data_IF_190277287790
#
_entry.id   IF_190277287790
#
_cell.length_a   1.000
_cell.length_b   1.000
_cell.length_c   1.000
_cell.angle_alpha   90.00
_cell.angle_beta   90.00
_cell.angle_gamma   90.00
#
_symmetry.space_group_name_H-M   'P 1'
#
loop_
_entity.id
_entity.type
_entity.pdbx_description
1 polymer ?
#
# COMPACT_ATOMS: atom_id res chain seq x y z
N UNK A 1 -14.72 0.46 18.80
CA UNK A 1 -14.47 -0.13 17.86
C UNK A 1 -13.55 -0.58 17.34
N UNK A 2 -13.04 -1.66 16.53
CA UNK A 2 -11.98 -1.37 15.99
C UNK A 2 -12.21 -1.21 14.05
N UNK A 3 -11.80 -0.08 13.70
CA UNK A 3 -11.45 0.58 12.01
C UNK A 3 -10.43 0.10 11.98
N UNK A 4 -11.10 -0.77 10.84
CA UNK A 4 -9.82 -1.46 9.24
C UNK A 4 -10.54 -0.62 8.08
N UNK A 5 -9.81 -0.68 7.19
CA UNK A 5 -10.11 -1.11 5.89
C UNK A 5 -9.32 -1.65 4.79
N UNK A 6 -9.74 -2.28 3.92
CA UNK A 6 -8.82 -2.93 2.74
C UNK A 6 -9.46 -2.82 1.04
N UNK A 7 -8.12 -3.18 0.41
CA UNK A 7 -8.74 -3.09 -0.70
C UNK A 7 -7.63 -3.92 -1.27
N UNK A 8 -7.85 -5.01 -2.56
CA UNK A 8 -7.14 -5.82 -3.17
C UNK A 8 -6.43 -4.46 -4.33
N UNK A 9 -5.15 -5.06 -5.46
CA UNK A 9 -4.75 -4.36 -5.91
C UNK A 9 -3.59 -5.47 -6.55
N UNK A 10 -3.92 -5.31 -8.30
CA UNK A 10 -3.02 -6.14 -9.42
C UNK A 10 -1.38 -5.76 -9.03
N UNK A 11 -1.46 -7.82 -9.07
CA UNK A 11 0.51 -7.55 -9.09
C UNK A 11 0.49 -7.50 -10.59
N UNK A 12 2.03 -7.51 -10.52
CA UNK A 12 2.20 -8.14 -12.45
C UNK A 12 1.79 -8.97 -13.06
N UNK A 13 1.46 -9.98 -12.46
CA UNK A 13 0.81 -11.24 -13.28
C UNK A 13 -0.68 -10.86 -13.57
N UNK A 14 -1.14 -11.19 -14.73
CA UNK A 14 -2.50 -11.42 -15.01
C UNK A 14 -3.32 -12.24 -14.35
N UNK A 15 -4.55 -11.28 -13.78
CA UNK A 15 -5.75 -12.21 -12.80
C UNK A 15 -5.01 -12.29 -11.16
N UNK A 16 -3.44 -11.86 -10.81
CA UNK A 16 -2.70 -11.87 -9.88
C UNK A 16 -3.37 -11.03 -8.89
N UNK A 17 -3.70 -10.92 -7.31
CA UNK A 17 -3.77 -9.73 -6.68
C UNK A 17 -3.49 -10.26 -5.10
N UNK A 18 -2.61 -8.70 -4.85
CA UNK A 18 -2.20 -7.84 -3.73
C UNK A 18 -3.36 -8.45 -2.82
N UNK A 19 -3.98 -8.71 -1.51
CA UNK A 19 -4.79 -7.36 -0.56
C UNK A 19 -4.04 -7.06 0.68
N UNK A 20 -4.63 -5.66 0.64
CA UNK A 20 -3.53 -4.94 2.08
C UNK A 20 -4.92 -4.23 2.83
N UNK A 21 -4.32 -4.52 3.98
CA UNK A 21 -5.59 -4.45 5.27
C UNK A 21 -4.85 -2.69 5.72
N UNK A 22 -5.92 -1.57 6.48
CA UNK A 22 -5.06 -0.67 7.39
C UNK A 22 -5.86 -0.64 8.50
N UNK A 23 -4.91 -0.82 9.35
CA UNK A 23 -5.49 -0.13 10.71
C UNK A 23 -5.55 1.38 11.12
N UNK A 24 -6.62 1.58 10.95
CA UNK A 24 -6.96 2.70 10.59
C UNK A 24 -6.98 3.72 12.63
N UNK A 25 -6.84 3.33 13.43
CA UNK A 25 -5.95 3.27 14.68
C UNK A 25 -4.72 3.69 14.96
N UNK A 26 -3.78 2.83 14.40
CA UNK A 26 -2.64 3.05 14.46
C UNK A 26 -1.89 3.38 12.91
N UNK A 27 -2.65 3.34 12.01
CA UNK A 27 -2.22 3.75 10.94
C UNK A 27 -0.89 3.11 9.88
N UNK A 28 -1.34 1.54 10.98
CA UNK A 28 -0.48 0.11 10.28
C UNK A 28 -1.17 0.04 8.65
N UNK A 29 -0.45 -0.26 7.62
CA UNK A 29 -1.01 -1.07 6.57
C UNK A 29 -0.02 -1.79 7.01
N UNK A 30 -1.32 -3.21 6.35
CA UNK A 30 -0.35 -4.21 6.30
C UNK A 30 -0.78 -4.88 4.72
N UNK A 31 -0.17 -6.05 4.20
CA UNK A 31 -0.38 -6.52 3.15
C UNK A 31 0.13 -7.87 3.07
N UNK A 32 -0.36 -8.54 1.76
CA UNK A 32 -0.15 -10.03 1.40
C UNK A 32 -0.38 -10.34 -0.47
N UNK A 33 0.44 -10.72 -1.12
CA UNK A 33 -0.03 -11.15 -2.38
C UNK A 33 0.32 -12.59 -2.11
N UNK A 34 -0.72 -13.05 -2.57
CA UNK A 34 -1.14 -14.90 -2.91
C UNK A 34 -0.25 -14.93 -3.76
N UNK A 35 0.79 -15.98 -3.97
CA UNK A 35 1.38 -16.80 -5.09
C UNK A 35 1.01 -17.86 -5.57
N UNK A 36 0.45 -18.48 -6.95
CA UNK A 36 -0.18 -19.71 -7.14
C UNK A 36 0.73 -20.67 -7.31
N UNK A 37 2.36 -20.73 -7.40
CA UNK A 37 3.31 -21.78 -7.44
C UNK A 37 3.39 -22.39 -5.94
N UNK A 38 2.66 -21.84 -4.67
CA UNK A 38 3.20 -22.05 -3.35
C UNK A 38 1.43 -22.23 -3.00
N UNK A 39 0.69 -22.29 -3.35
CA UNK A 39 -0.73 -22.13 -3.28
C UNK A 39 -0.90 -21.19 -1.60
N UNK A 40 0.06 -20.26 -1.37
CA UNK A 40 -0.24 -19.61 0.07
C UNK A 40 0.33 -17.46 -0.35
N UNK A 41 0.28 -17.40 0.61
CA UNK A 41 0.70 -15.47 1.15
C UNK A 41 1.63 -15.68 1.39
N UNK A 42 2.77 -15.40 0.41
CA UNK A 42 4.59 -15.98 0.02
C UNK A 42 5.04 -14.06 0.22
N UNK A 43 3.99 -13.10 -0.46
CA UNK A 43 4.76 -11.75 -0.76
C UNK A 43 3.74 -10.76 0.60
N UNK A 44 4.67 -10.31 1.09
CA UNK A 44 4.45 -9.61 2.13
C UNK A 44 4.87 -8.37 2.56
N UNK A 45 3.67 -7.39 3.06
CA UNK A 45 3.95 -6.13 2.88
C UNK A 45 3.91 -5.19 4.18
N UNK A 46 4.69 -4.44 4.28
CA UNK A 46 4.30 -3.50 6.04
C UNK A 46 4.60 -1.79 5.45
N UNK A 47 3.80 -1.00 6.10
CA UNK A 47 4.27 0.80 5.86
C UNK A 47 3.72 1.30 7.64
N UNK A 48 4.29 2.48 7.85
CA UNK A 48 3.42 3.52 9.45
C UNK A 48 3.30 4.49 8.34
N UNK A 49 1.71 4.63 8.08
CA UNK A 49 0.89 5.88 7.57
C UNK A 49 1.03 7.01 8.64
N UNK A 50 1.29 6.73 9.75
CA UNK A 50 1.17 7.79 10.64
C UNK A 50 2.72 8.84 10.11
N UNK A 51 3.40 7.57 10.32
CA UNK A 51 4.62 8.50 10.01
C UNK A 51 5.08 9.57 8.69
N UNK A 52 4.37 8.72 7.95
CA UNK A 52 4.56 9.18 6.29
C UNK A 52 3.16 10.77 6.53
N UNK A 53 2.21 10.59 7.19
CA UNK A 53 1.35 11.74 6.69
C UNK A 53 1.74 12.99 8.00
N UNK A 54 2.61 12.85 8.81
CA UNK A 54 3.38 13.58 10.11
C UNK A 54 2.00 13.51 10.96
N UNK A 55 1.34 12.29 11.16
CA UNK A 55 -0.03 12.92 12.24
C UNK A 55 0.28 11.97 13.43
N UNK A 56 -0.33 12.35 14.45
CA UNK A 56 -0.24 11.39 15.66
C UNK A 56 -1.71 11.12 16.21
N UNK A 57 -2.15 10.87 17.18
CA UNK A 57 -3.39 10.78 17.99
C UNK A 57 -4.59 10.97 16.90
N UNK A 58 -5.73 9.90 16.74
CA UNK A 58 -7.41 10.59 16.21
C UNK A 58 -7.01 10.82 14.84
N UNK A 59 -5.64 10.07 14.12
CA UNK A 59 -5.97 10.25 11.99
C UNK A 59 -7.21 9.60 11.58
N UNK A 60 -7.55 10.11 10.76
CA UNK A 60 -8.40 9.57 9.89
C UNK A 60 -8.39 9.70 8.26
N UNK A 61 -8.60 7.96 8.07
CA UNK A 61 -8.17 7.39 6.63
C UNK A 61 -9.04 6.97 5.89
N UNK A 62 -8.60 7.17 5.21
CA UNK A 62 -9.60 6.89 3.67
C UNK A 62 -8.83 6.17 2.54
N UNK A 63 -9.26 5.18 1.75
CA UNK A 63 -8.33 3.92 1.34
C UNK A 63 -9.32 3.32 -0.08
N UNK A 64 -8.06 3.33 -1.40
CA UNK A 64 -9.05 2.62 -2.71
C UNK A 64 -7.55 2.19 -3.38
N UNK A 65 -7.41 1.22 -4.07
CA UNK A 65 -6.78 1.25 -4.60
C UNK A 65 -6.98 1.44 -6.58
N UNK A 66 -5.85 1.23 -6.88
CA UNK A 66 -5.60 1.81 -8.40
C UNK A 66 -4.89 1.27 -9.30
N UNK A 67 -4.68 1.83 -10.56
CA UNK A 67 -3.58 1.15 -11.46
C UNK A 67 -2.39 1.85 -11.78
N UNK A 68 -1.23 1.46 -11.97
CA UNK A 68 -0.06 2.72 -12.19
C UNK A 68 1.07 2.11 -13.28
N UNK A 69 1.51 2.70 -14.07
CA UNK A 69 3.00 2.24 -15.14
C UNK A 69 3.96 2.75 -13.86
N UNK A 70 4.40 2.27 -12.87
CA UNK A 70 5.58 2.88 -12.17
C UNK A 70 6.83 2.02 -12.83
N UNK A 71 7.70 3.49 -12.84
CA UNK A 71 8.91 3.40 -13.61
C UNK A 71 9.51 2.91 -12.31
N UNK A 72 10.48 1.14 -12.72
CA UNK A 72 11.20 0.79 -11.83
C UNK A 72 12.41 1.70 -11.56
N UNK A 73 12.86 2.38 -10.56
CA UNK A 73 14.31 3.19 -10.24
C UNK A 73 15.55 2.48 -9.51
N UNK A 74 15.97 1.19 -10.47
CA UNK A 74 16.94 0.17 -9.99
C UNK A 74 16.45 -1.31 -10.24
N UNK A 75 17.66 -1.84 -10.15
CA UNK A 75 17.86 -3.37 -9.92
C UNK A 75 17.27 -3.95 -8.85
N UNK A 76 15.76 -3.90 -8.50
CA UNK A 76 15.21 -4.82 -7.45
C UNK A 76 13.97 -5.52 -8.73
N UNK A 77 12.92 -6.15 -7.50
CA UNK A 77 11.93 -6.67 -7.80
C UNK A 77 11.13 -5.56 -8.61
N UNK A 78 10.58 -5.72 -9.90
CA UNK A 78 9.15 -4.86 -10.94
C UNK A 78 8.66 -4.45 -9.60
N UNK A 79 8.21 -3.43 -9.70
CA UNK A 79 6.41 -3.12 -9.33
C UNK A 79 6.10 -3.59 -10.03
N UNK A 80 4.38 -3.83 -8.90
CA UNK A 80 3.29 -4.62 -9.25
C UNK A 80 2.50 -3.67 -10.31
N UNK A 81 1.70 -3.64 -11.12
CA UNK A 81 0.75 -2.44 -11.53
C UNK A 81 -0.26 -1.80 -11.01
N UNK A 82 -0.44 -2.19 -9.81
CA UNK A 82 -1.52 -2.32 -8.52
C UNK A 82 -0.65 -0.87 -7.89
N UNK A 83 -1.36 -0.41 -7.46
CA UNK A 83 -1.34 0.88 -6.12
C UNK A 83 -2.14 0.98 -5.33
N UNK A 84 -1.79 1.50 -4.47
CA UNK A 84 -2.37 1.88 -3.04
C UNK A 84 -2.72 3.34 -2.70
N UNK A 85 -4.10 3.80 -2.78
CA UNK A 85 -3.96 5.36 -2.59
C UNK A 85 -4.49 5.40 -1.21
N UNK A 86 -4.01 6.31 0.32
CA UNK A 86 -3.87 6.45 1.08
C UNK A 86 -4.46 7.91 1.21
N UNK A 87 -5.89 8.43 1.57
CA UNK A 87 -5.65 9.74 2.10
C UNK A 87 -5.76 10.36 3.76
N UNK A 88 -4.97 10.87 4.68
CA UNK A 88 -5.41 11.54 5.85
C UNK A 88 -6.12 12.71 5.88
N UNK A 89 -7.28 12.39 6.33
CA UNK A 89 -8.32 13.49 6.38
C UNK A 89 -8.20 14.72 7.20
N UNK A 90 -7.30 14.42 8.00
CA UNK A 90 -7.07 15.75 8.98
C UNK A 90 -5.81 16.75 7.93
N UNK A 91 -4.94 15.99 7.68
CA UNK A 91 -3.69 16.40 7.28
C UNK A 91 -4.25 17.02 5.57
N UNK A 92 -4.84 16.83 4.95
CA UNK A 92 -5.41 17.20 3.69
C UNK A 92 -4.53 16.66 2.87
N UNK A 93 -3.85 15.25 2.99
CA UNK A 93 -2.81 15.28 1.96
C UNK A 93 -3.43 13.23 1.39
N UNK A 94 -3.13 12.85 0.33
CA UNK A 94 -3.53 11.39 -0.57
C UNK A 94 -1.81 11.64 -0.70
N UNK A 95 -1.89 10.10 -0.01
CA UNK A 95 -0.23 9.53 -0.79
C UNK A 95 -0.41 8.17 -1.54
N UNK A 96 0.00 8.14 -2.52
CA UNK A 96 0.29 6.72 -3.21
C UNK A 96 1.54 5.80 -3.03
N UNK A 97 1.14 4.47 -2.86
CA UNK A 97 2.13 3.54 -2.54
C UNK A 97 2.34 2.33 -3.51
N UNK A 98 3.28 2.07 -3.91
CA UNK A 98 3.93 1.07 -4.74
C UNK A 98 4.28 -0.54 -3.68
N UNK A 99 4.07 -1.58 -4.48
CA UNK A 99 4.83 -2.90 -3.89
C UNK A 99 5.84 -3.44 -5.07
N UNK A 100 6.26 -4.39 -5.10
CA UNK A 100 6.59 -5.43 -5.97
C UNK A 100 6.42 -6.52 -5.64
N UNK A 101 6.50 -7.61 -6.50
CA UNK A 101 5.35 -9.10 -6.36
C UNK A 101 6.99 -9.43 -7.36
N UNK A 102 7.06 -11.30 -6.12
CA UNK A 102 7.57 -11.92 -6.88
C UNK A 102 7.05 -13.65 -7.29
N UNK A 103 7.22 -14.03 -7.84
CA UNK A 103 6.26 -15.30 -8.72
C UNK A 103 6.90 -16.59 -8.02
N UNK A 104 8.29 -16.68 -7.41
CA UNK A 104 9.17 -17.44 -7.34
C UNK A 104 8.18 -18.15 -6.12
N UNK A 105 9.31 -19.32 -5.85
CA UNK A 105 8.75 -20.32 -4.82
C UNK A 105 9.44 -19.64 -3.19
N UNK A 106 9.89 -18.48 -3.37
CA UNK A 106 10.53 -17.83 -1.96
C UNK A 106 9.45 -16.93 -1.34
N UNK A 107 9.38 -16.60 -0.02
CA UNK A 107 8.92 -15.57 0.84
C UNK A 107 9.38 -14.17 0.15
N UNK A 108 9.30 -13.38 0.08
CA UNK A 108 9.18 -12.06 -0.12
C UNK A 108 8.97 -11.20 1.36
N UNK A 109 9.81 -10.17 1.96
CA UNK A 109 8.98 -9.35 2.56
C UNK A 109 9.69 -8.25 2.57
N UNK A 110 8.69 -7.08 2.14
CA UNK A 110 8.97 -6.24 1.25
C UNK A 110 8.40 -4.78 1.90
N UNK A 111 8.82 -3.76 2.31
CA UNK A 111 7.97 -2.25 2.56
C UNK A 111 7.44 -1.91 1.17
N UNK A 112 6.53 -0.84 1.93
CA UNK A 112 5.87 -0.21 0.66
C UNK A 112 6.13 1.14 0.70
N UNK A 113 5.91 1.53 -1.31
CA UNK A 113 7.37 2.30 -1.64
C UNK A 113 6.44 3.63 -1.75
N UNK A 114 6.38 4.67 -1.07
CA UNK A 114 5.97 6.19 -1.16
C UNK A 114 6.24 6.42 -2.46
N UNK A 115 5.37 6.78 -3.71
CA UNK A 115 5.86 7.19 -4.38
C UNK A 115 5.26 8.37 -4.56
N UNK A 116 4.38 8.82 -4.14
CA UNK A 116 3.91 10.35 -4.18
C UNK A 116 3.23 10.51 -3.53
N UNK A 117 2.84 11.82 -3.31
CA UNK A 117 1.73 12.93 -2.42
C UNK A 117 1.37 14.30 -3.17
N UNK A 118 0.07 13.92 -2.99
CA UNK A 118 -1.01 15.36 -3.23
C UNK A 118 -1.83 16.15 -2.62
N UNK A 119 -2.40 17.28 -2.18
CA UNK A 119 -2.84 18.01 -1.28
C UNK A 119 -4.06 17.85 -1.91
N UNK A 120 -5.21 17.25 -1.47
CA UNK A 120 -6.80 17.16 -1.79
C UNK A 120 -7.70 18.61 -1.07
N UNK A 121 -7.08 18.85 -0.21
CA UNK A 121 -7.68 20.14 1.03
C UNK A 121 -6.33 20.74 1.21
N UNK A 122 -6.72 22.62 1.53
CA UNK A 122 -5.98 22.89 2.03
C UNK A 122 -5.38 22.97 3.21
N UNK A 123 -3.96 22.77 3.35
CA UNK A 123 -4.17 22.96 5.17
C UNK A 123 -4.38 24.05 6.08
N UNK A 124 -5.47 23.68 6.70
CA UNK A 124 -6.01 25.10 7.60
C UNK A 124 -4.73 25.40 8.85
N UNK A 125 -4.14 25.92 8.53
CA UNK A 125 -3.05 26.91 8.83
C UNK A 125 -3.87 27.29 10.25
#
# INVERSE_FOLDING_TARGET
>A
GEKFAMCTANTILPNGEAIFVLDMVTGRLIGAGYNTQTGGFTNTYARNLAADFRVVDNAQYVMVSGTSNIRSSGGGLPPATGVIYVGELNSGLVNMYAYAYGSGNRTFQNELQLIASFPWRQSLN
#
